data_IF_759722558408
#
_entry.id   IF_759722558408
#
_cell.length_a   1.000
_cell.length_b   1.000
_cell.length_c   1.000
_cell.angle_alpha   90.00
_cell.angle_beta   90.00
_cell.angle_gamma   90.00
#
_symmetry.space_group_name_H-M   'P 1'
#
loop_
_entity.id
_entity.type
_entity.pdbx_description
1 polymer ?
#
# COMPACT_ATOMS: atom_id res chain seq x y z
N UNK A 1 -12.44 18.07 22.51
CA UNK A 1 -13.53 16.32 21.70
C UNK A 1 -12.12 15.29 21.76
N UNK A 2 -12.90 14.34 21.70
CA UNK A 2 -12.55 12.77 22.60
C UNK A 2 -11.70 12.58 21.42
N UNK A 3 -10.21 11.74 21.49
CA UNK A 3 -9.76 11.29 20.66
C UNK A 3 -10.00 10.07 19.55
N UNK A 4 -10.06 10.17 18.52
CA UNK A 4 -10.81 8.94 17.24
C UNK A 4 -9.71 7.62 18.17
N UNK A 5 -11.36 6.82 17.41
CA UNK A 5 -10.78 5.29 17.32
C UNK A 5 -10.80 5.37 15.47
N UNK A 6 -9.74 4.26 15.59
CA UNK A 6 -9.25 4.07 13.91
C UNK A 6 -9.15 2.46 13.27
N UNK A 7 -9.28 2.30 12.48
CA UNK A 7 -9.62 0.86 11.92
C UNK A 7 -8.58 1.09 10.48
N UNK A 8 -7.92 0.16 10.71
CA UNK A 8 -6.88 -0.09 9.62
C UNK A 8 -6.99 -1.49 8.93
N UNK A 9 -8.00 -1.75 7.69
CA UNK A 9 -7.64 -2.45 6.91
C UNK A 9 -6.91 -2.72 5.83
N UNK A 10 -5.76 -3.97 6.11
CA UNK A 10 -4.95 -4.09 5.08
C UNK A 10 -3.31 -3.34 5.97
N UNK A 11 -3.78 -3.40 7.08
CA UNK A 11 -2.15 -2.90 7.89
C UNK A 11 -1.40 -3.26 8.17
N UNK A 12 -0.72 -4.15 7.64
CA UNK A 12 0.44 -4.75 7.91
C UNK A 12 0.68 -4.57 6.38
N UNK A 13 0.39 -4.48 5.23
CA UNK A 13 1.09 -3.73 3.88
C UNK A 13 1.74 -3.02 4.12
N UNK A 14 1.86 -2.35 2.73
CA UNK A 14 3.25 -1.30 2.72
C UNK A 14 2.82 0.00 3.12
N UNK A 15 1.39 0.48 2.63
CA UNK A 15 0.97 1.94 2.91
C UNK A 15 0.71 1.87 4.77
N UNK A 16 0.00 0.48 4.90
CA UNK A 16 -0.82 0.59 6.04
C UNK A 16 0.28 0.31 7.39
N UNK A 17 1.41 -0.15 7.22
CA UNK A 17 2.49 0.13 8.31
C UNK A 17 2.66 1.14 8.24
N UNK A 18 3.18 2.13 7.43
CA UNK A 18 3.14 3.48 7.21
C UNK A 18 2.20 4.49 8.51
N UNK A 19 1.25 4.20 7.76
CA UNK A 19 0.06 4.83 8.71
C UNK A 19 -0.20 4.64 9.86
N UNK A 20 0.13 3.10 10.43
CA UNK A 20 -0.15 3.14 11.83
C UNK A 20 1.59 3.73 12.58
N UNK A 21 2.42 3.97 12.14
CA UNK A 21 3.43 4.34 12.58
C UNK A 21 3.36 6.08 12.80
N UNK A 22 2.59 6.81 11.43
CA UNK A 22 2.41 7.94 11.59
C UNK A 22 0.78 8.30 12.41
N UNK A 23 0.10 7.52 12.72
CA UNK A 23 -0.86 7.88 13.72
C UNK A 23 -0.49 7.91 15.30
N UNK A 24 0.49 6.85 15.51
CA UNK A 24 1.43 6.88 16.98
C UNK A 24 1.56 7.97 16.71
N UNK A 25 2.93 8.35 16.41
CA UNK A 25 3.80 9.42 16.40
C UNK A 25 2.92 11.05 16.51
N UNK A 26 1.92 10.82 15.96
CA UNK A 26 1.05 12.23 15.85
C UNK A 26 0.29 12.38 17.50
N UNK A 27 0.28 11.16 18.01
CA UNK A 27 -0.44 11.05 19.23
C UNK A 27 -2.13 11.05 19.61
N UNK A 28 -2.51 11.31 18.45
CA UNK A 28 -3.62 12.12 18.27
C UNK A 28 -5.11 10.66 17.92
N UNK A 29 -5.01 9.71 18.28
CA UNK A 29 -6.06 8.58 18.47
C UNK A 29 -5.99 7.68 19.68
N UNK A 30 -7.31 7.22 20.37
CA UNK A 30 -7.39 6.96 21.03
C UNK A 30 -7.37 5.36 20.77
N UNK A 31 -7.39 4.67 19.63
CA UNK A 31 -7.10 3.11 19.64
C UNK A 31 -7.15 3.31 18.05
N UNK A 32 -5.86 2.64 17.76
CA UNK A 32 -6.07 1.83 16.38
C UNK A 32 -5.85 0.26 15.94
N UNK A 33 -6.79 0.21 15.50
CA UNK A 33 -7.40 -1.16 15.17
C UNK A 33 -6.41 -1.90 14.25
N UNK A 34 -5.60 -2.57 13.96
CA UNK A 34 -4.91 -3.01 12.49
C UNK A 34 -5.63 -4.25 12.42
N UNK A 35 -5.94 -4.50 10.98
CA UNK A 35 -6.88 -5.64 10.43
C UNK A 35 -5.74 -6.29 9.37
N UNK A 36 -4.98 -7.21 9.44
CA UNK A 36 -4.71 -7.57 8.15
C UNK A 36 -4.38 -9.60 8.61
N UNK A 37 -4.43 -10.26 7.13
CA UNK A 37 -4.56 -11.89 7.09
C UNK A 37 -2.95 -12.32 7.40
N UNK A 38 -1.91 -11.46 7.25
CA UNK A 38 -0.39 -11.27 7.80
C UNK A 38 -0.10 -10.90 9.04
N UNK A 39 0.62 -12.02 9.52
CA UNK A 39 0.61 -11.74 11.12
C UNK A 39 2.41 -10.75 11.14
N UNK A 40 1.74 -9.30 11.91
CA UNK A 40 3.18 -8.66 11.79
C UNK A 40 4.64 -9.43 11.89
N UNK A 41 4.74 -10.51 12.49
CA UNK A 41 5.79 -11.27 12.91
C UNK A 41 5.97 -11.91 11.42
N UNK A 42 6.22 -12.31 10.86
CA UNK A 42 5.89 -12.59 9.25
C UNK A 42 5.91 -11.54 8.17
N UNK A 43 5.96 -10.31 8.61
CA UNK A 43 5.90 -9.46 7.67
C UNK A 43 6.84 -8.48 7.55
N UNK A 44 7.94 -8.99 7.77
CA UNK A 44 9.61 -8.08 8.24
C UNK A 44 9.12 -6.60 8.34
N UNK A 45 8.45 -6.09 9.15
CA UNK A 45 8.51 -4.60 9.97
C UNK A 45 9.88 -4.25 10.34
N UNK A 46 10.05 -3.40 9.79
CA UNK A 46 11.39 -2.72 10.21
C UNK A 46 11.02 -1.83 11.49
N UNK A 47 12.41 -1.42 12.51
CA UNK A 47 12.36 -1.26 13.34
C UNK A 47 11.25 -0.16 14.08
N UNK A 48 10.97 0.58 13.62
CA UNK A 48 9.95 1.72 13.86
C UNK A 48 8.92 1.36 13.79
N UNK A 49 8.34 0.40 12.34
CA UNK A 49 7.07 0.00 12.71
C UNK A 49 6.56 -1.15 13.76
N UNK A 50 7.84 -1.96 13.90
CA UNK A 50 7.67 -2.92 15.19
C UNK A 50 7.45 -1.95 16.40
N UNK A 51 8.04 -0.73 16.37
CA UNK A 51 7.74 0.16 17.62
C UNK A 51 6.21 0.85 17.91
N UNK A 52 5.73 1.13 16.63
CA UNK A 52 4.72 1.27 16.41
C UNK A 52 3.49 0.21 16.62
N UNK A 53 3.71 -0.71 16.33
CA UNK A 53 3.00 -1.97 16.25
C UNK A 53 2.83 -2.57 18.41
N UNK A 54 3.83 -2.25 18.82
CA UNK A 54 4.29 -2.84 20.29
C UNK A 54 3.23 -1.35 20.99
N UNK A 55 3.08 -0.43 20.49
CA UNK A 55 2.19 0.77 21.33
C UNK A 55 0.81 0.42 21.71
N UNK A 56 0.51 0.88 23.10
CA UNK A 56 -0.36 0.41 23.73
C UNK A 56 -1.99 0.65 23.22
N UNK A 57 -1.57 1.69 22.30
CA UNK A 57 -3.42 1.84 21.71
C UNK A 57 -3.47 1.18 20.56
N UNK A 58 -2.38 1.09 19.98
CA UNK A 58 -2.53 -0.60 18.53
C UNK A 58 -2.65 -1.91 19.01
N UNK A 59 -3.83 -2.04 18.44
CA UNK A 59 -4.35 -3.47 18.51
C UNK A 59 -4.22 -4.35 17.21
N UNK A 60 -3.52 -5.13 17.10
CA UNK A 60 -3.52 -6.02 16.19
C UNK A 60 -4.60 -7.16 16.08
N UNK A 61 -5.40 -7.29 14.98
CA UNK A 61 -5.80 -8.74 14.60
C UNK A 61 -6.22 -9.01 13.62
N UNK A 62 -5.49 -10.62 13.46
CA UNK A 62 -5.67 -11.22 12.09
C UNK A 62 -7.42 -11.51 11.72
N UNK A 63 -7.63 -11.30 10.82
CA UNK A 63 -8.69 -11.32 9.77
C UNK A 63 -8.33 -11.67 8.58
N UNK A 64 -9.56 -12.37 8.06
CA UNK A 64 -9.94 -12.58 6.46
C UNK A 64 -10.95 -11.83 6.03
N UNK A 65 -10.60 -10.54 5.26
CA UNK A 65 -11.41 -10.01 5.19
C UNK A 65 -12.75 -10.15 4.00
N UNK A 66 -12.14 -11.46 3.37
CA UNK A 66 -13.13 -12.01 2.37
C UNK A 66 -14.18 -12.46 3.25
N UNK A 67 -13.80 -12.93 4.50
CA UNK A 67 -15.38 -13.57 4.79
C UNK A 67 -16.15 -12.47 5.74
N UNK A 68 -17.59 -12.73 5.35
CA UNK A 68 -18.54 -11.88 6.41
C UNK A 68 -18.16 -11.68 7.70
N UNK A 69 -18.22 -12.85 8.02
CA UNK A 69 -18.31 -13.44 9.81
C UNK A 69 -16.63 -12.40 10.30
N UNK A 70 -15.52 -12.45 9.35
CA UNK A 70 -14.61 -11.73 9.97
C UNK A 70 -14.65 -10.20 10.08
N UNK A 71 -15.45 -9.62 9.05
CA UNK A 71 -15.59 -8.07 8.88
C UNK A 71 -16.59 -7.65 9.86
N UNK A 72 -17.34 -8.45 9.96
CA UNK A 72 -18.31 -7.99 11.59
C UNK A 72 -17.36 -8.01 12.86
N UNK A 73 -16.66 -8.74 12.93
CA UNK A 73 -15.66 -9.21 13.97
C UNK A 73 -14.91 -7.86 14.49
N UNK A 74 -14.60 -7.66 12.94
CA UNK A 74 -13.09 -6.16 13.32
C UNK A 74 -14.08 -4.94 13.67
N UNK A 75 -15.15 -5.18 12.93
CA UNK A 75 -15.64 -3.68 13.09
C UNK A 75 -16.40 -3.70 14.26
N UNK A 76 -16.17 -4.56 15.31
CA UNK A 76 -16.91 -4.42 16.63
C UNK A 76 -15.87 -4.36 17.51
N UNK A 77 -16.22 -2.79 18.21
CA UNK A 77 -15.87 -2.73 19.65
C UNK A 77 -16.63 -3.05 20.77
N UNK A 78 -15.83 -2.84 22.47
CA UNK A 78 -16.46 -3.20 23.47
C UNK A 78 -17.32 -1.67 23.52
N UNK A 79 -18.47 -2.43 24.38
CA UNK A 79 -19.15 -1.33 24.91
C UNK A 79 -19.96 -0.17 24.28
N UNK A 80 -20.37 -0.44 23.14
CA UNK A 80 -20.93 0.03 21.79
C UNK A 80 -20.13 0.96 21.35
N UNK A 81 -19.10 1.64 21.36
CA UNK A 81 -18.26 2.21 21.14
C UNK A 81 -18.17 2.11 19.64
N UNK A 82 -18.03 2.88 18.45
CA UNK A 82 -17.63 3.07 17.34
C UNK A 82 -16.00 3.62 16.90
N UNK A 83 -15.79 2.96 15.27
CA UNK A 83 -14.73 3.78 14.82
C UNK A 83 -14.97 5.06 14.38
N UNK A 84 -14.62 6.03 14.21
CA UNK A 84 -14.45 7.23 14.06
C UNK A 84 -14.15 7.33 12.16
N UNK A 85 -13.10 6.65 11.57
CA UNK A 85 -12.48 6.90 10.45
C UNK A 85 -12.02 4.93 10.46
N UNK A 86 -12.54 4.82 9.24
CA UNK A 86 -12.04 3.79 8.57
C UNK A 86 -10.95 4.19 7.50
N UNK A 87 -10.04 2.94 7.39
CA UNK A 87 -8.97 3.37 6.08
C UNK A 87 -8.70 1.98 5.60
N UNK A 88 -9.77 1.83 4.16
CA UNK A 88 -9.21 0.28 3.30
C UNK A 88 -8.22 0.80 2.37
N UNK A 89 -7.17 0.02 3.20
CA UNK A 89 -6.00 -0.11 2.08
C UNK A 89 -5.63 -1.98 1.73
N UNK A 90 -7.00 -2.63 2.14
CA UNK A 90 -6.66 -4.09 1.64
C UNK A 90 -7.07 -4.35 0.01
N UNK A 91 -6.10 -5.34 -0.35
CA UNK A 91 -6.09 -5.15 -2.08
C UNK A 91 -5.55 -6.71 -2.03
N UNK A 92 -5.63 -7.27 -3.21
CA UNK A 92 -4.79 -7.93 -4.39
C UNK A 92 -3.63 -6.77 -4.99
N UNK A 93 -2.86 -6.49 -4.84
CA UNK A 93 -1.95 -5.59 -5.23
C UNK A 93 -0.96 -6.09 -6.49
N UNK A 94 -0.82 -7.43 -6.20
CA UNK A 94 0.21 -8.29 -7.28
C UNK A 94 -0.62 -8.16 -8.59
N UNK A 95 0.45 -8.07 -9.77
CA UNK A 95 -0.27 -7.77 -11.40
C UNK A 95 -0.46 -9.44 -11.54
N UNK A 96 -0.86 -9.77 -12.77
CA UNK A 96 -1.32 -11.27 -13.66
C UNK A 96 -1.74 -12.08 -12.91
N UNK A 97 -2.90 -11.26 -11.63
CA UNK A 97 -3.95 -12.10 -11.30
C UNK A 97 -5.24 -12.52 -12.50
N UNK A 98 -6.06 -13.02 -12.13
CA UNK A 98 -7.38 -13.23 -12.89
C UNK A 98 -7.98 -12.06 -12.33
N UNK A 99 -9.42 -12.57 -13.26
CA UNK A 99 -10.40 -11.45 -12.91
C UNK A 99 -11.16 -11.81 -10.99
N UNK A 100 -11.05 -13.17 -11.05
CA UNK A 100 -12.11 -13.58 -10.35
C UNK A 100 -11.18 -13.40 -9.10
N UNK A 101 -10.07 -13.37 -8.78
CA UNK A 101 -8.71 -12.94 -7.89
C UNK A 101 -9.34 -11.15 -7.21
N UNK A 102 -8.99 -10.72 -8.45
CA UNK A 102 -9.33 -9.20 -8.49
C UNK A 102 -10.88 -8.85 -7.88
N UNK A 103 -11.31 -9.34 -8.32
CA UNK A 103 -13.26 -9.40 -8.25
C UNK A 103 -13.67 -9.51 -6.21
N UNK A 104 -13.26 -10.47 -6.08
CA UNK A 104 -12.92 -11.35 -4.79
C UNK A 104 -11.91 -10.21 -3.42
N UNK A 105 -10.84 -10.47 -3.85
CA UNK A 105 -9.56 -9.45 -3.13
C UNK A 105 -9.71 -7.90 -3.50
N UNK A 106 -10.44 -7.47 -4.25
CA UNK A 106 -10.26 -5.84 -4.36
C UNK A 106 -11.85 -5.23 -4.35
N UNK A 107 -12.21 -5.68 -5.35
CA UNK A 107 -13.69 -5.50 -5.25
C UNK A 107 -14.92 -5.58 -4.04
N UNK A 108 -15.09 -7.33 -3.85
CA UNK A 108 -15.86 -7.37 -2.90
C UNK A 108 -15.14 -7.63 -1.56
N UNK A 109 -14.06 -7.32 -1.27
CA UNK A 109 -13.85 -6.73 0.03
C UNK A 109 -13.59 -5.39 0.17
N UNK A 110 -13.45 -4.79 -0.63
CA UNK A 110 -14.17 -3.27 -0.66
C UNK A 110 -15.45 -2.89 -0.38
N UNK A 111 -16.68 -3.70 -1.49
CA UNK A 111 -18.06 -3.61 -0.94
C UNK A 111 -18.39 -3.66 0.35
N UNK A 112 -18.07 -5.04 1.14
CA UNK A 112 -18.17 -5.75 2.13
C UNK A 112 -17.68 -5.27 3.15
N UNK A 113 -16.37 -4.58 3.63
CA UNK A 113 -16.04 -3.94 4.30
C UNK A 113 -17.14 -2.30 4.54
N UNK A 114 -17.02 -1.72 3.70
CA UNK A 114 -17.89 -0.40 3.51
C UNK A 114 -19.24 -0.73 3.98
N UNK A 115 -19.88 -1.71 3.46
CA UNK A 115 -21.00 -2.50 4.14
C UNK A 115 -21.38 -2.18 5.51
N UNK A 116 -20.52 -3.19 6.41
CA UNK A 116 -20.06 -3.14 7.49
C UNK A 116 -20.00 -1.65 8.15
N UNK A 117 -19.01 -0.66 7.34
CA UNK A 117 -18.64 0.41 8.30
C UNK A 117 -20.15 1.51 7.99
N UNK A 118 -21.31 1.38 7.16
CA UNK A 118 -22.22 2.20 6.72
C UNK A 118 -23.34 1.51 7.67
N UNK A 119 -23.53 0.16 7.87
CA UNK A 119 -24.12 -0.39 8.80
C UNK A 119 -23.90 -0.01 10.33
N UNK A 120 -22.60 0.07 10.95
CA UNK A 120 -22.37 0.58 12.06
C UNK A 120 -21.95 2.13 12.35
N UNK A 121 -22.52 2.82 11.13
CA UNK A 121 -22.10 4.26 11.71
C UNK A 121 -21.00 4.99 11.43
N UNK A 122 -19.98 4.64 11.17
CA UNK A 122 -18.75 4.69 11.19
C UNK A 122 -18.37 6.52 10.55
N UNK A 123 -17.59 7.32 11.29
CA UNK A 123 -17.78 8.92 10.41
C UNK A 123 -17.69 8.87 9.13
N UNK A 124 -16.27 8.20 8.99
CA UNK A 124 -16.03 8.52 7.65
C UNK A 124 -14.97 7.26 7.32
N UNK A 125 -15.61 6.73 5.91
CA UNK A 125 -14.60 5.51 5.09
C UNK A 125 -13.74 5.88 4.33
N UNK A 126 -12.55 5.83 4.21
CA UNK A 126 -11.92 6.10 3.31
C UNK A 126 -11.47 4.86 2.66
N UNK A 127 -11.82 4.89 1.24
CA UNK A 127 -11.38 3.84 0.23
C UNK A 127 -9.82 4.72 -0.56
N UNK A 128 -8.72 3.47 -0.15
CA UNK A 128 -7.44 4.09 -0.96
C UNK A 128 -7.54 3.31 -2.39
N UNK A 129 -8.14 3.40 -3.35
CA UNK A 129 -7.71 3.48 -4.72
C UNK A 129 -6.27 3.60 -5.02
N UNK A 130 -6.48 3.91 -6.73
CA UNK A 130 -5.22 4.54 -7.20
C UNK A 130 -5.04 5.04 -8.81
N UNK A 131 -4.76 5.84 -9.01
CA UNK A 131 -4.45 6.65 -10.63
C UNK A 131 -4.70 5.88 -11.60
N UNK A 132 -4.61 4.37 -11.07
CA UNK A 132 -4.56 3.58 -12.91
C UNK A 132 -5.90 3.42 -13.21
N UNK A 133 -6.66 4.34 -12.36
CA UNK A 133 -8.19 4.23 -13.32
C UNK A 133 -8.66 5.29 -13.98
N UNK A 134 -7.20 5.99 -14.29
CA UNK A 134 -7.20 7.04 -15.32
C UNK A 134 -6.63 6.99 -16.47
N UNK A 135 -7.40 7.40 -17.50
CA UNK A 135 -7.09 7.09 -19.05
C UNK A 135 -5.57 7.64 -18.66
N UNK A 136 -4.55 7.34 -19.57
CA UNK A 136 -3.16 7.61 -19.54
C UNK A 136 -2.85 8.39 -20.42
N UNK A 137 -2.52 9.78 -20.42
CA UNK A 137 -2.27 11.00 -20.76
C UNK A 137 -1.19 11.52 -20.27
N UNK A 138 -0.39 12.47 -21.05
CA UNK A 138 0.71 13.07 -20.32
C UNK A 138 0.62 14.10 -19.08
N UNK A 139 -0.17 14.65 -19.25
CA UNK A 139 -0.97 15.91 -18.10
C UNK A 139 -1.19 15.08 -16.58
N UNK A 140 -0.56 16.11 -15.56
CA UNK A 140 -1.69 15.06 -14.59
C UNK A 140 -3.08 15.07 -14.34
N UNK A 141 -3.53 13.78 -13.45
CA UNK A 141 -4.80 13.54 -14.01
C UNK A 141 -5.21 14.29 -12.27
N UNK A 142 -6.98 14.48 -12.94
CA UNK A 142 -7.74 15.55 -11.66
C UNK A 142 -8.63 14.72 -11.59
N UNK A 143 -9.30 14.74 -11.05
CA UNK A 143 -10.60 13.88 -9.47
C UNK A 143 -11.67 13.50 -10.50
N UNK A 144 -11.91 14.31 -10.90
CA UNK A 144 -13.12 14.75 -12.70
C UNK A 144 -12.70 14.04 -14.11
N UNK A 145 -11.15 14.04 -14.08
CA UNK A 145 -10.86 13.60 -15.15
C UNK A 145 -11.49 12.02 -15.87
N UNK A 146 -11.52 11.62 -17.13
CA UNK A 146 -11.80 10.42 -17.72
C UNK A 146 -11.03 9.59 -17.03
N UNK A 147 -12.22 8.43 -16.42
CA UNK A 147 -11.85 7.08 -16.11
C UNK A 147 -11.47 6.20 -17.28
N UNK A 148 -10.51 5.37 -17.28
CA UNK A 148 -10.47 4.31 -18.53
C UNK A 148 -9.00 3.19 -18.21
N UNK A 149 -9.26 2.56 -17.13
CA UNK A 149 -8.73 1.48 -16.53
C UNK A 149 -7.44 0.81 -17.70
N UNK A 150 -6.02 0.69 -17.40
CA UNK A 150 -5.51 0.15 -17.97
C UNK A 150 -4.79 -1.51 -17.72
N UNK A 151 -5.51 -1.44 -16.15
CA UNK A 151 -4.94 -2.32 -15.09
C UNK A 151 -6.28 -3.15 -14.42
N UNK A 152 -6.00 -4.54 -14.52
CA UNK A 152 -7.19 -4.87 -13.65
C UNK A 152 -7.17 -4.74 -12.50
N UNK A 153 -6.50 -4.40 -11.72
CA UNK A 153 -6.20 -3.81 -10.35
C UNK A 153 -7.23 -2.25 -10.64
N UNK A 154 -6.82 -1.45 -11.68
CA UNK A 154 -7.78 -0.21 -11.71
C UNK A 154 -8.86 -0.20 -12.31
N UNK A 155 -9.12 -1.37 -12.99
CA UNK A 155 -10.70 -2.19 -13.44
C UNK A 155 -11.20 -2.41 -12.27
N UNK A 156 -11.01 -3.01 -11.39
CA UNK A 156 -11.52 -3.28 -10.26
C UNK A 156 -11.70 -2.52 -9.15
N UNK A 157 -10.57 -1.61 -9.17
CA UNK A 157 -10.79 -0.45 -7.93
C UNK A 157 -11.85 0.66 -8.67
N UNK A 158 -11.78 0.79 -9.80
CA UNK A 158 -13.30 1.71 -10.08
C UNK A 158 -14.49 1.46 -9.77
N UNK A 159 -14.70 0.18 -10.44
CA UNK A 159 -15.84 -0.64 -10.13
C UNK A 159 -16.41 -0.27 -8.36
N UNK A 160 -15.58 -0.80 -7.81
CA UNK A 160 -15.61 -0.53 -6.60
C UNK A 160 -15.84 0.40 -6.04
N UNK A 161 -14.80 2.08 -6.49
CA UNK A 161 -15.14 3.15 -6.40
C UNK A 161 -16.89 3.65 -6.80
N UNK A 162 -17.23 3.12 -8.05
CA UNK A 162 -18.35 3.51 -8.19
C UNK A 162 -20.01 2.79 -7.86
N UNK A 163 -19.50 1.57 -6.85
CA UNK A 163 -20.39 1.13 -6.48
C UNK A 163 -20.60 1.39 -4.95
N UNK A 164 -19.36 1.67 -4.50
CA UNK A 164 -19.45 2.58 -2.88
C UNK A 164 -20.18 3.71 -2.79
N UNK A 165 -20.15 4.42 -3.94
CA UNK A 165 -21.05 5.47 -3.88
C UNK A 165 -21.92 5.71 -3.73
N UNK A 166 -23.17 4.05 -3.90
CA UNK A 166 -24.31 3.93 -3.85
C UNK A 166 -25.12 3.09 -2.47
N UNK A 167 -23.56 2.86 -1.17
CA UNK A 167 -24.09 2.48 -0.11
C UNK A 167 -24.65 4.09 0.92
N UNK A 168 -26.13 3.60 0.81
CA UNK A 168 -26.52 4.80 1.85
C UNK A 168 -25.93 4.58 3.51
N UNK A 169 -26.09 5.59 3.90
CA UNK A 169 -25.38 5.83 5.00
C UNK A 169 -23.88 6.39 5.28
N UNK A 170 -23.36 5.96 3.93
CA UNK A 170 -21.65 5.83 3.85
C UNK A 170 -21.03 7.15 3.41
N UNK A 171 -20.55 7.61 5.18
CA UNK A 171 -19.62 8.65 4.60
C UNK A 171 -18.11 8.57 4.03
N UNK A 172 -17.93 8.46 2.72
CA UNK A 172 -16.84 7.94 1.82
C UNK A 172 -16.32 9.11 1.62
N UNK A 173 -14.99 8.87 1.87
CA UNK A 173 -13.83 9.64 0.58
C UNK A 173 -12.71 8.30 -0.26
N UNK A 174 -12.92 9.17 -0.74
CA UNK A 174 -11.84 8.27 -2.05
C UNK A 174 -10.84 9.01 -2.15
N UNK A 175 -9.68 7.82 -1.95
CA UNK A 175 -7.79 8.63 -2.20
C UNK A 175 -7.50 8.09 -3.63
N UNK A 176 -7.27 8.56 -4.41
CA UNK A 176 -6.29 7.78 -5.58
C UNK A 176 -5.31 8.06 -5.79
N UNK A 177 -3.95 7.47 -5.09
CA UNK A 177 -2.53 7.77 -4.99
C UNK A 177 -2.19 7.35 -6.80
N UNK A 178 -0.53 8.22 -7.19
CA UNK A 178 -0.09 7.68 -8.01
C UNK A 178 0.73 6.69 -7.47
N UNK A 179 2.27 6.95 -8.19
CA UNK A 179 2.91 5.95 -7.12
C UNK A 179 3.55 6.40 -6.24
N UNK A 180 3.25 4.96 -5.15
CA UNK A 180 3.56 5.03 -4.12
C UNK A 180 5.13 5.10 -3.75
N UNK A 181 5.96 5.42 -2.81
CA UNK A 181 7.26 5.26 -2.43
C UNK A 181 7.52 4.94 -0.99
N UNK A 182 8.76 4.36 -0.41
CA UNK A 182 8.80 4.57 0.94
C UNK A 182 9.49 3.27 1.51
N UNK A 183 9.48 3.68 2.76
CA UNK A 183 10.33 2.01 3.38
C UNK A 183 8.96 1.16 3.20
N UNK A 184 9.34 0.03 2.82
CA UNK A 184 8.69 -1.27 3.33
C UNK A 184 7.57 -1.75 1.69
N UNK A 185 8.07 -0.75 0.70
CA UNK A 185 8.22 -0.71 -1.00
C UNK A 185 8.88 -2.11 -1.12
N UNK A 186 8.00 -3.30 -1.06
CA UNK A 186 8.29 -4.35 -1.86
C UNK A 186 8.29 -5.10 -2.91
N UNK A 187 6.75 -4.11 -4.02
CA UNK A 187 6.37 -4.20 -5.19
C UNK A 187 6.40 -3.27 -6.26
N UNK A 188 6.50 -1.92 -5.66
CA UNK A 188 6.83 -0.79 -6.48
C UNK A 188 7.87 -0.33 -6.70
N UNK A 189 8.66 0.80 -6.83
CA UNK A 189 9.94 1.27 -7.32
C UNK A 189 10.81 0.91 -6.58
N UNK A 190 11.14 0.96 -5.39
CA UNK A 190 12.51 0.59 -4.98
C UNK A 190 12.84 -0.76 -4.78
N UNK A 191 12.37 -1.60 -4.91
CA UNK A 191 13.21 -2.62 -5.38
C UNK A 191 13.77 -2.85 -7.23
N UNK A 192 13.46 -2.29 -7.73
CA UNK A 192 13.76 -1.96 -9.26
C UNK A 192 14.81 -0.40 -9.08
N UNK A 193 14.52 0.57 -8.75
CA UNK A 193 15.72 1.11 -8.41
C UNK A 193 17.01 0.51 -7.99
N UNK A 194 16.77 -0.28 -7.02
CA UNK A 194 18.10 -0.98 -6.37
C UNK A 194 18.17 -2.18 -7.53
N UNK A 195 17.71 -2.77 -7.86
CA UNK A 195 18.16 -3.90 -8.67
C UNK A 195 18.72 -2.99 -9.84
N UNK A 196 18.82 -2.17 -10.58
CA UNK A 196 19.14 -0.87 -11.77
C UNK A 196 20.45 -0.49 -10.64
N UNK A 197 20.70 -0.23 -9.62
CA UNK A 197 21.55 -0.06 -9.05
C UNK A 197 22.74 -1.13 -9.01
N UNK A 198 22.44 -2.25 -8.36
CA UNK A 198 23.03 -3.20 -8.25
C UNK A 198 23.84 -4.30 -9.65
N UNK A 199 23.16 -3.46 -10.93
CA UNK A 199 23.74 -3.98 -12.23
C UNK A 199 24.64 -3.10 -12.78
N UNK A 200 24.76 -1.81 -12.39
CA UNK A 200 25.69 -0.54 -12.80
C UNK A 200 26.95 -0.83 -11.73
N UNK A 201 26.75 -1.40 -10.10
CA UNK A 201 27.63 -1.28 -9.54
C UNK A 201 28.35 -2.74 -10.20
N UNK A 202 27.90 -3.88 -10.51
CA UNK A 202 28.19 -5.16 -11.19
C UNK A 202 28.80 -4.89 -12.51
N UNK A 203 28.55 -4.12 -13.30
CA UNK A 203 29.24 -3.85 -14.56
C UNK A 203 30.21 -3.06 -14.83
N UNK A 204 30.80 -2.61 -13.33
CA UNK A 204 31.76 -1.27 -13.20
C UNK A 204 32.81 -2.84 -13.15
N UNK A 205 32.86 -3.80 -12.93
CA UNK A 205 33.37 -5.30 -12.47
C UNK A 205 33.33 -6.52 -13.41
N UNK A 206 33.63 -5.42 -14.50
CA UNK A 206 33.98 -6.58 -16.08
C UNK A 206 33.30 -7.76 -15.95
N UNK A 207 31.90 -8.02 -16.83
CA UNK A 207 31.35 -8.73 -17.74
C UNK A 207 30.81 -8.58 -18.55
N UNK A 208 31.49 -8.76 -19.83
CA UNK A 208 30.68 -8.97 -21.29
C UNK A 208 30.09 -10.14 -21.13
N UNK A 209 28.97 -9.92 -20.97
CA UNK A 209 27.70 -11.24 -21.31
C UNK A 209 26.49 -10.71 -21.58
N UNK A 210 25.94 -11.19 -22.50
CA UNK A 210 24.63 -10.69 -23.28
C UNK A 210 23.87 -10.36 -21.94
N UNK A 211 22.98 -9.34 -22.33
CA UNK A 211 21.56 -8.94 -21.68
C UNK A 211 20.39 -9.97 -21.36
N UNK A 212 20.47 -11.32 -21.78
CA UNK A 212 19.20 -12.24 -22.04
C UNK A 212 18.89 -13.06 -20.11
N UNK A 213 20.00 -12.82 -19.17
CA UNK A 213 19.72 -13.03 -17.67
C UNK A 213 19.94 -12.31 -16.97
N UNK A 214 19.44 -10.79 -16.97
CA UNK A 214 19.09 -9.86 -16.32
C UNK A 214 18.79 -10.29 -15.07
N UNK A 215 17.57 -10.87 -14.52
CA UNK A 215 16.46 -11.22 -14.41
C UNK A 215 17.06 -12.10 -12.75
N UNK A 216 18.14 -12.58 -12.60
CA UNK A 216 18.52 -13.62 -12.05
C UNK A 216 20.12 -12.53 -10.99
N UNK A 217 19.98 -11.94 -11.08
CA UNK A 217 21.52 -10.68 -10.65
C UNK A 217 20.79 -10.76 -9.12
N UNK A 218 19.66 -10.09 -8.97
CA UNK A 218 19.61 -9.59 -7.79
C UNK A 218 19.56 -10.37 -6.25
N UNK A 219 18.79 -11.28 -6.74
CA UNK A 219 18.63 -12.60 -5.62
C UNK A 219 20.06 -13.27 -5.62
N UNK A 220 20.66 -13.58 -6.38
CA UNK A 220 21.91 -14.27 -6.60
C UNK A 220 22.74 -13.39 -5.86
N UNK A 221 22.87 -12.01 -6.13
CA UNK A 221 24.12 -11.56 -5.09
C UNK A 221 23.54 -11.20 -3.70
N UNK A 222 22.25 -11.18 -3.26
CA UNK A 222 21.68 -11.32 -2.22
C UNK A 222 21.92 -12.34 -1.27
N UNK A 223 21.76 -13.71 -2.19
CA UNK A 223 22.51 -15.11 -1.62
C UNK A 223 23.77 -15.30 -1.33
N UNK A 224 24.46 -14.55 -2.60
CA UNK A 224 26.13 -14.65 -1.88
C UNK A 224 26.46 -13.57 -1.13
N UNK A 225 25.53 -12.96 -0.46
CA UNK A 225 26.07 -12.33 0.63
C UNK A 225 25.37 -12.73 2.21
N UNK A 226 24.89 -13.85 1.96
CA UNK A 226 24.13 -14.70 3.23
C UNK A 226 22.75 -14.36 3.33
N UNK A 227 22.06 -13.47 2.44
CA UNK A 227 20.45 -13.15 2.72
C UNK A 227 19.55 -14.12 1.71
N UNK A 228 18.79 -15.06 3.03
CA UNK A 228 18.03 -15.82 2.19
C UNK A 228 17.21 -15.36 1.75
N UNK A 229 16.67 -14.26 2.46
CA UNK A 229 15.08 -13.54 2.08
C UNK A 229 15.14 -12.28 1.55
N UNK A 230 14.58 -12.18 0.41
CA UNK A 230 14.75 -10.66 -0.12
C UNK A 230 13.97 -10.19 -1.21
N UNK A 231 13.30 -9.24 -1.05
CA UNK A 231 12.29 -8.55 -2.17
C UNK A 231 12.77 -8.26 -3.58
N UNK A 232 14.19 -8.71 -3.83
CA UNK A 232 15.02 -8.35 -5.05
C UNK A 232 14.07 -10.15 -6.04
N UNK A 233 12.82 -9.33 -6.90
CA UNK A 233 12.97 -10.79 -8.09
C UNK A 233 13.38 -10.50 -8.97
N UNK A 234 13.88 -11.54 -9.85
CA UNK A 234 14.17 -12.04 -11.15
C UNK A 234 12.65 -11.15 -12.07
N UNK A 235 11.50 -11.70 -11.35
CA UNK A 235 10.44 -11.12 -12.49
C UNK A 235 10.08 -10.11 -12.67
N UNK A 236 9.85 -8.99 -13.57
CA UNK A 236 8.91 -7.97 -13.56
C UNK A 236 7.61 -8.12 -14.15
N UNK A 237 6.46 -7.74 -14.17
CA UNK A 237 5.16 -7.66 -14.03
C UNK A 237 4.57 -6.82 -15.70
N UNK A 238 4.11 -6.94 -16.75
CA UNK A 238 4.11 -6.79 -17.76
C UNK A 238 3.53 -5.21 -17.57
N UNK A 239 2.90 -4.61 -16.47
CA UNK A 239 2.19 -3.77 -16.58
C UNK A 239 2.71 -2.36 -16.35
N UNK A 240 4.48 -2.79 -15.90
CA UNK A 240 5.44 -2.09 -15.52
C UNK A 240 5.95 -1.44 -16.72
N UNK A 241 6.01 -2.46 -17.97
CA UNK A 241 6.42 -2.15 -18.94
C UNK A 241 5.55 -1.41 -20.22
N UNK A 242 4.66 -1.63 -19.19
CA UNK A 242 3.50 -0.32 -20.18
C UNK A 242 4.11 1.05 -20.69
N UNK A 243 4.21 1.82 -21.50
CA UNK A 243 4.51 3.04 -21.24
C UNK A 243 2.99 4.02 -21.33
N UNK A 244 2.39 4.33 -20.41
CA UNK A 244 1.69 4.90 -19.15
C UNK A 244 1.86 5.53 -18.52
N UNK A 245 1.58 7.20 -18.42
CA UNK A 245 1.61 8.21 -17.65
C UNK A 245 1.12 8.11 -16.29
N UNK A 246 1.08 8.16 -15.52
CA UNK A 246 0.61 7.91 -13.88
C UNK A 246 1.07 9.30 -13.06
N UNK A 247 0.33 10.31 -13.30
CA UNK A 247 0.61 11.59 -12.29
C UNK A 247 -0.64 11.79 -12.10
N UNK A 248 -0.79 12.52 -11.02
CA UNK A 248 -2.30 13.10 -10.50
C UNK A 248 -1.96 14.46 -9.76
N UNK A 249 -2.69 15.82 -10.59
CA UNK A 249 -3.23 16.83 -9.74
C UNK A 249 -3.02 16.85 -8.32
N UNK A 250 -2.21 17.60 -7.59
CA UNK A 250 -2.65 17.26 -5.87
C UNK A 250 -2.90 18.76 -5.38
N UNK A 251 -3.69 19.59 -6.29
CA UNK A 251 -4.51 21.24 -6.16
C UNK A 251 -5.55 21.09 -5.15
N UNK A 252 -6.44 20.06 -5.13
CA UNK A 252 -7.42 19.94 -4.11
C UNK A 252 -7.27 19.41 -3.35
N UNK A 253 -6.10 18.55 -2.77
CA UNK A 253 -6.14 17.96 -1.81
C UNK A 253 -5.07 19.00 -0.91
N UNK A 254 -4.10 20.01 -1.85
CA UNK A 254 -3.20 21.22 -0.90
C UNK A 254 -4.65 22.58 -0.68
N UNK A 255 -5.66 22.74 -0.93
CA UNK A 255 -7.01 23.50 -0.75
C UNK A 255 -7.08 22.93 0.73
N UNK A 256 -7.23 21.77 1.44
CA UNK A 256 -7.91 21.53 2.84
C UNK A 256 -6.02 21.60 3.86
N UNK A 257 -5.08 22.47 3.66
CA UNK A 257 -4.23 22.85 4.13
C UNK A 257 -3.47 21.68 4.35
N UNK A 258 -3.26 20.60 3.76
CA UNK A 258 -2.16 19.37 3.40
C UNK A 258 -0.87 20.07 2.82
N UNK A 259 0.43 19.84 3.61
CA UNK A 259 1.36 19.78 2.55
C UNK A 259 2.57 18.41 2.29
N UNK A 260 2.37 18.22 1.26
CA UNK A 260 3.87 17.71 0.68
C UNK A 260 5.01 17.65 1.75
N UNK A 261 5.58 16.96 2.96
CA UNK A 261 6.38 17.07 3.38
C UNK A 261 7.60 16.33 2.25
N UNK A 262 7.21 15.63 1.28
CA UNK A 262 8.46 14.92 0.48
C UNK A 262 7.50 15.15 -1.41
N UNK A 263 8.14 16.64 -1.48
CA UNK A 263 7.02 16.83 -3.19
C UNK A 263 7.97 16.53 -4.17
N UNK A 264 9.39 15.92 -3.77
CA UNK A 264 10.11 15.17 -5.23
C UNK A 264 10.37 14.05 -4.13
N UNK A 265 10.83 12.94 -5.38
CA UNK A 265 11.64 11.88 -4.84
C UNK A 265 13.49 12.32 -5.49
N UNK A 266 13.63 12.21 -3.76
CA UNK A 266 15.57 12.43 -4.26
C UNK A 266 16.15 11.20 -3.98
N UNK A 267 17.61 10.85 -3.92
CA UNK A 267 18.29 10.48 -3.42
C UNK A 267 18.35 9.64 -1.91
N UNK A 268 18.07 10.65 -1.61
CA UNK A 268 18.31 10.39 -0.15
C UNK A 268 17.16 9.61 0.38
N UNK A 269 15.76 9.90 0.27
CA UNK A 269 14.51 8.71 0.38
C UNK A 269 14.80 7.73 -0.13
N UNK A 270 15.78 7.68 -1.39
CA UNK A 270 15.79 6.05 -2.35
C UNK A 270 17.16 5.13 -1.02
N UNK A 271 17.66 5.84 -0.68
CA UNK A 271 18.72 5.83 0.38
C UNK A 271 18.30 5.20 1.75
N UNK A 272 17.12 5.82 2.42
CA UNK A 272 16.28 5.30 3.55
C UNK A 272 15.44 4.67 3.34
N UNK A 273 15.02 3.85 2.04
CA UNK A 273 14.22 2.82 1.71
C UNK A 273 15.38 1.63 1.92
N UNK A 274 16.68 1.90 0.95
CA UNK A 274 17.74 0.78 1.29
C UNK A 274 18.09 0.39 2.64
N UNK A 275 18.40 1.42 2.91
CA UNK A 275 18.51 1.07 4.56
C UNK A 275 17.47 0.15 5.59
N UNK A 276 16.63 0.84 4.99
CA UNK A 276 15.28 -0.17 5.67
C UNK A 276 14.77 -1.39 5.22
N UNK A 277 15.49 -1.74 3.89
CA UNK A 277 15.85 -3.41 3.61
C UNK A 277 17.18 -3.74 4.53
N UNK A 278 18.16 -3.03 4.85
CA UNK A 278 19.37 -3.76 4.62
C UNK A 278 19.77 -3.72 6.63
N UNK A 279 18.75 -3.28 7.31
CA UNK A 279 18.37 -3.40 8.60
C UNK A 279 17.73 -4.35 9.16
N UNK A 280 17.04 -4.90 7.97
CA UNK A 280 16.30 -6.43 8.10
C UNK A 280 16.97 -7.44 7.88
N UNK A 281 17.88 -7.18 7.59
CA UNK A 281 19.06 -8.46 6.49
C UNK A 281 17.98 -9.39 5.73
N UNK A 282 17.20 -8.03 5.02
CA UNK A 282 16.97 -8.36 2.98
C UNK A 282 17.43 -7.89 2.00
N UNK A 283 17.97 -7.03 2.50
CA UNK A 283 19.02 -6.59 0.98
C UNK A 283 20.51 -6.48 1.69
N UNK A 284 21.74 -7.26 1.07
CA UNK A 284 23.45 -6.72 1.07
C UNK A 284 23.11 -5.33 1.69
N UNK A 285 24.26 -5.21 2.26
CA UNK A 285 25.54 -3.56 2.27
C UNK A 285 26.07 -3.47 0.60
N UNK A 286 25.72 -2.10 0.42
CA UNK A 286 26.17 -1.96 -1.39
C UNK A 286 27.57 -1.64 -0.93
#
# INVERSE_FOLDING_TARGET
MSKPNVLILGGVGFIGRNLVQYLVEQGNCAKIRVVDKVLPATAFLGKKHQEAFNNPIVEYMQGNLTSATSITKVFTLADGAKFNYVFNLAGETKYGQTDAVYNEKVYDVSIKCATEAAKVGVDKFIEVSTAQVYDSKKKASKEADKTDPWTLIGKYKLKAEEDLKKIAGLNLVIVRPSVVYGPGDVLGVSPRIITALLLKLSSKKSVKKPMTNISNHGPIFAKKKGINNTPLTPYIDQEFLYNNHLSVDGSEIEKTGFKYEYPELTEALIRDQINYFIEQNLFPVL
#
